data_IF_326614474953
#
_entry.id   IF_326614474953
#
_cell.length_a   1.000
_cell.length_b   1.000
_cell.length_c   1.000
_cell.angle_alpha   90.00
_cell.angle_beta   90.00
_cell.angle_gamma   90.00
#
_symmetry.space_group_name_H-M   'P 1'
#
loop_
_entity.id
_entity.type
_entity.pdbx_description
1 polymer ?
#
# COMPACT_ATOMS: atom_id res chain seq x y z
N UNK A 1 12.68 -6.06 -2.96
CA UNK A 1 12.82 -7.38 -1.88
C UNK A 1 13.32 -7.38 -0.47
N UNK A 2 12.83 -6.68 0.30
CA UNK A 2 12.96 -6.42 2.06
C UNK A 2 13.83 -7.34 2.46
N UNK A 3 15.33 -7.01 3.13
CA UNK A 3 16.29 -7.76 3.65
C UNK A 3 16.02 -7.97 4.83
N UNK A 4 15.11 -9.20 5.33
CA UNK A 4 15.05 -9.58 6.79
C UNK A 4 14.88 -10.77 6.29
N UNK A 5 15.97 -11.86 6.72
CA UNK A 5 15.74 -13.45 6.46
C UNK A 5 14.63 -13.42 7.19
N UNK A 6 13.77 -14.56 7.12
CA UNK A 6 13.01 -15.43 7.69
C UNK A 6 13.17 -16.49 7.09
N UNK A 7 13.12 -17.72 7.67
CA UNK A 7 13.67 -18.97 7.60
C UNK A 7 11.98 -19.92 7.52
N UNK A 8 11.36 -20.22 7.23
CA UNK A 8 9.72 -20.97 7.68
C UNK A 8 8.78 -20.25 7.28
N UNK A 9 7.51 -20.53 7.35
CA UNK A 9 6.65 -19.92 6.74
C UNK A 9 5.96 -18.57 7.92
N UNK A 10 6.75 -17.92 8.23
CA UNK A 10 6.89 -16.82 9.07
C UNK A 10 6.06 -15.73 8.30
N UNK A 11 4.85 -15.55 8.63
CA UNK A 11 4.38 -13.89 8.38
C UNK A 11 4.90 -12.47 8.49
N UNK A 12 5.36 -12.00 7.54
CA UNK A 12 5.81 -10.86 7.19
C UNK A 12 5.01 -9.57 8.19
N UNK A 13 5.84 -9.07 8.97
CA UNK A 13 4.62 -7.67 9.79
C UNK A 13 5.47 -6.88 8.80
N UNK A 14 4.91 -5.63 8.43
CA UNK A 14 5.52 -4.45 7.55
C UNK A 14 4.56 -3.43 8.63
N UNK A 15 5.46 -2.51 9.45
CA UNK A 15 4.74 -1.82 10.15
C UNK A 15 4.35 -0.11 9.84
N UNK A 16 3.31 0.09 9.74
CA UNK A 16 2.90 1.27 8.91
C UNK A 16 2.89 2.73 9.97
N UNK A 17 3.12 3.78 9.61
CA UNK A 17 2.88 4.79 10.70
C UNK A 17 2.47 5.77 9.60
N UNK A 18 1.21 6.17 10.66
CA UNK A 18 0.22 7.62 9.35
C UNK A 18 0.87 8.86 10.68
N UNK A 19 1.52 9.13 9.40
CA UNK A 19 1.26 10.90 9.71
C UNK A 19 0.09 11.58 10.37
N UNK A 20 -0.21 13.12 11.42
CA UNK A 20 -1.06 13.24 11.65
C UNK A 20 -2.32 13.76 10.81
N UNK A 21 -3.23 13.23 10.21
CA UNK A 21 -4.14 13.94 9.34
C UNK A 21 -4.42 15.57 9.85
N UNK A 22 -5.21 16.07 8.84
CA UNK A 22 -5.72 17.42 9.31
C UNK A 22 -6.68 17.69 10.34
N UNK A 23 -6.66 18.35 11.10
CA UNK A 23 -7.61 18.21 12.48
C UNK A 23 -8.89 18.53 11.62
N UNK A 24 -9.56 18.70 11.07
CA UNK A 24 -10.46 18.65 10.56
C UNK A 24 -11.15 17.69 9.29
N UNK A 25 -9.98 16.46 9.50
CA UNK A 25 -10.50 15.36 8.75
C UNK A 25 -9.85 14.18 8.94
N UNK A 26 -10.44 14.01 9.92
CA UNK A 26 -10.11 12.39 11.02
C UNK A 26 -10.07 11.46 10.26
N UNK A 27 -11.43 11.48 8.90
CA UNK A 27 -11.39 10.65 8.45
C UNK A 27 -10.53 10.07 7.35
N UNK A 28 -9.71 10.88 6.94
CA UNK A 28 -8.18 10.63 5.97
C UNK A 28 -7.85 9.39 6.62
N UNK A 29 -7.21 9.22 8.23
CA UNK A 29 -7.02 8.43 8.86
C UNK A 29 -7.89 6.78 8.73
N UNK A 30 -9.05 6.88 9.33
CA UNK A 30 -9.66 5.78 9.39
C UNK A 30 -9.76 4.83 8.05
N UNK A 31 -9.83 5.78 6.81
CA UNK A 31 -9.90 5.11 5.44
C UNK A 31 -8.80 4.39 5.16
N UNK A 32 -7.94 4.85 5.39
CA UNK A 32 -6.34 4.56 5.32
C UNK A 32 -5.73 2.92 6.27
N UNK A 33 -6.59 3.21 7.23
CA UNK A 33 -6.98 1.62 8.40
C UNK A 33 -7.58 0.86 7.80
N UNK A 34 -8.90 1.47 7.09
CA UNK A 34 -9.79 0.28 6.38
C UNK A 34 -9.17 -0.48 5.37
N UNK A 35 -8.34 0.41 4.52
CA UNK A 35 -7.77 -0.23 3.04
C UNK A 35 -6.60 -0.99 3.73
N UNK A 36 -5.60 -0.67 4.86
CA UNK A 36 -4.64 -1.89 5.13
C UNK A 36 -5.40 -3.31 5.33
N UNK A 37 -6.55 -3.01 6.68
CA UNK A 37 -7.46 -4.02 6.74
C UNK A 37 -8.10 -5.13 5.72
N UNK A 38 -8.65 -4.17 4.96
CA UNK A 38 -8.78 -5.19 3.62
C UNK A 38 -7.75 -5.80 2.82
N UNK A 39 -6.41 -5.39 2.73
CA UNK A 39 -5.22 -6.42 2.24
C UNK A 39 -5.14 -7.04 3.84
N UNK A 40 -4.89 -6.96 4.38
CA UNK A 40 -4.90 -7.92 5.81
C UNK A 40 -6.33 -8.94 5.91
N UNK A 41 -6.88 -8.77 5.49
CA UNK A 41 -8.14 -9.94 4.91
C UNK A 41 -7.92 -11.12 3.55
N UNK A 42 -6.54 -10.59 3.07
CA UNK A 42 -6.57 -11.72 2.09
C UNK A 42 -5.29 -12.85 2.56
N UNK A 43 -6.17 -13.64 3.02
CA UNK A 43 -5.75 -15.21 2.87
C UNK A 43 -4.48 -15.69 2.25
N UNK A 44 -3.37 -16.09 2.86
CA UNK A 44 -2.21 -16.74 2.33
C UNK A 44 -1.23 -15.96 1.60
N UNK A 45 -1.35 -14.38 2.22
CA UNK A 45 -0.46 -13.60 1.81
C UNK A 45 0.60 -13.65 2.80
N UNK A 46 2.06 -13.67 2.97
CA UNK A 46 2.45 -14.37 4.09
C UNK A 46 3.39 -12.81 4.45
N UNK A 47 2.37 -11.82 4.63
CA UNK A 47 2.74 -10.28 5.18
C UNK A 47 1.23 -9.93 5.80
N UNK A 48 1.72 -8.93 7.24
CA UNK A 48 0.14 -7.99 7.67
C UNK A 48 0.95 -7.27 7.98
N UNK A 49 -0.01 -6.25 7.43
CA UNK A 49 -0.04 -4.48 7.87
C UNK A 49 -0.11 -4.29 9.39
N UNK A 50 0.14 -3.95 10.21
CA UNK A 50 0.39 -3.39 11.54
C UNK A 50 0.60 -2.11 12.15
N UNK A 51 -0.12 -1.52 12.50
CA UNK A 51 -0.34 0.37 12.64
C UNK A 51 0.83 0.38 13.93
N UNK A 52 2.08 1.38 14.07
CA UNK A 52 3.14 1.66 14.64
C UNK A 52 2.90 3.55 14.92
N UNK A 53 2.63 3.54 15.95
CA UNK A 53 3.37 4.85 16.14
C UNK A 53 4.39 5.67 16.43
N UNK A 54 5.77 4.65 16.41
CA UNK A 54 6.77 4.86 16.21
C UNK A 54 7.54 4.99 14.92
N UNK A 55 7.50 6.30 14.29
CA UNK A 55 7.57 6.46 12.65
C UNK A 55 8.76 5.65 12.24
N UNK A 56 10.19 5.54 13.49
CA UNK A 56 11.55 5.19 12.96
C UNK A 56 11.21 3.93 12.73
N UNK A 57 10.26 2.76 13.36
CA UNK A 57 10.36 1.47 13.29
C UNK A 57 9.45 1.25 12.04
N UNK A 58 8.85 2.34 11.18
CA UNK A 58 7.73 2.20 10.19
C UNK A 58 8.28 1.80 9.28
N UNK A 59 8.21 0.20 8.14
CA UNK A 59 8.87 0.59 7.04
C UNK A 59 7.65 1.51 5.86
N UNK A 60 6.80 1.22 6.13
CA UNK A 60 6.26 2.19 5.47
C UNK A 60 5.31 3.73 5.83
N UNK A 61 5.29 4.30 5.46
CA UNK A 61 4.90 5.76 6.05
C UNK A 61 3.81 6.56 5.00
N UNK A 62 2.89 6.79 5.86
CA UNK A 62 1.37 7.28 5.16
C UNK A 62 1.51 8.98 5.72
N UNK A 63 1.45 9.88 4.56
CA UNK A 63 1.23 10.97 4.57
C UNK A 63 0.07 11.93 3.64
N UNK A 64 -0.49 12.99 3.74
CA UNK A 64 -1.54 13.29 3.30
C UNK A 64 -0.89 14.60 2.43
N UNK A 65 -1.47 15.18 1.44
CA UNK A 65 -0.79 16.70 1.03
C UNK A 65 -2.43 17.40 0.34
N UNK A 66 -2.08 18.11 0.28
CA UNK A 66 -3.55 19.13 0.12
C UNK A 66 -3.86 18.67 -1.53
N UNK A 67 -3.10 18.59 -2.43
CA UNK A 67 -3.27 18.21 -3.61
C UNK A 67 -1.74 18.01 -4.42
N UNK A 68 -1.83 17.17 -5.55
CA UNK A 68 -0.84 16.91 -6.54
C UNK A 68 -0.88 18.38 -7.86
N UNK A 69 0.29 18.34 -8.11
CA UNK A 69 -0.05 19.48 -9.42
C UNK A 69 -0.03 18.69 -11.00
N UNK A 70 -0.37 17.19 -11.08
CA UNK A 70 -0.62 16.36 -12.08
C UNK A 70 -2.19 15.77 -11.43
N UNK A 71 -3.11 15.09 -12.11
CA UNK A 71 -4.03 14.39 -11.77
C UNK A 71 -3.71 12.78 -11.36
N UNK A 72 -3.31 12.95 -10.19
CA UNK A 72 -2.80 11.71 -9.38
C UNK A 72 -3.60 12.47 -7.81
N UNK A 73 -4.13 11.10 -7.58
CA UNK A 73 -4.96 10.84 -6.01
C UNK A 73 -4.14 10.81 -5.13
N UNK A 74 -3.18 9.41 -5.09
CA UNK A 74 -1.94 8.97 -4.30
C UNK A 74 -0.31 8.70 -5.31
N UNK A 75 0.71 8.31 -5.10
CA UNK A 75 1.46 7.50 -4.66
C UNK A 75 2.29 6.93 -3.69
N UNK A 76 3.13 5.84 -4.36
CA UNK A 76 3.74 5.43 -3.25
C UNK A 76 5.25 5.14 -4.15
N UNK A 77 6.39 5.84 -3.17
CA UNK A 77 7.78 6.03 -3.18
C UNK A 77 8.31 4.65 -2.71
N UNK A 78 9.36 4.62 -3.37
CA UNK A 78 10.14 3.56 -2.48
C UNK A 78 11.40 4.39 -2.21
N UNK A 79 12.14 4.01 -1.26
CA UNK A 79 13.39 4.23 -0.64
C UNK A 79 14.44 3.05 -0.98
N UNK A 80 15.77 3.25 -1.12
CA UNK A 80 16.99 2.25 -0.98
C UNK A 80 18.10 2.90 -0.64
N UNK A 81 18.69 1.83 -0.52
CA UNK A 81 20.25 1.96 0.26
C UNK A 81 20.55 2.25 -0.97
N UNK A 82 22.44 2.58 -0.81
CA UNK A 82 23.52 2.37 -1.33
C UNK A 82 23.69 1.38 -2.34
N UNK A 83 23.13 0.05 -2.13
CA UNK A 83 23.34 -1.34 -2.59
C UNK A 83 21.99 -1.81 -3.62
N UNK A 84 20.85 -0.10 -3.39
CA UNK A 84 19.44 -0.65 -3.97
C UNK A 84 18.63 -1.90 -3.07
N UNK A 85 18.81 -1.81 -2.52
CA UNK A 85 18.21 -2.44 -1.19
C UNK A 85 16.43 -1.32 -0.38
N UNK A 86 15.71 -1.64 -0.50
CA UNK A 86 14.55 -1.11 -0.30
C UNK A 86 14.08 -0.91 1.76
N UNK A 87 14.66 0.11 1.57
CA UNK A 87 14.55 0.79 2.92
C UNK A 87 13.18 1.31 3.84
N UNK A 88 12.77 2.18 2.62
CA UNK A 88 11.17 2.61 3.10
C UNK A 88 10.58 2.58 1.92
N UNK A 89 8.97 3.11 2.21
CA UNK A 89 7.76 3.15 1.48
C UNK A 89 6.79 4.69 2.07
N UNK A 90 6.98 5.42 1.09
CA UNK A 90 6.24 6.07 1.35
C UNK A 90 4.68 6.58 0.42
N UNK A 91 3.67 6.05 1.41
CA UNK A 91 2.43 6.46 0.44
C UNK A 91 1.80 7.72 1.03
N UNK A 92 2.03 8.96 -0.15
CA UNK A 92 1.46 9.72 -0.09
C UNK A 92 -0.19 10.08 -0.99
N UNK A 93 -1.12 10.65 -0.35
CA UNK A 93 -1.76 10.71 -0.61
C UNK A 93 -2.80 12.21 -0.70
N UNK A 94 -3.16 12.79 -1.80
CA UNK A 94 -4.02 13.73 -1.67
C UNK A 94 -5.33 14.14 -0.80
N UNK A 95 -5.77 15.21 -0.43
CA UNK A 95 -7.01 15.22 0.39
C UNK A 95 -8.08 16.20 -0.60
N UNK A 96 -7.88 16.73 -1.68
CA UNK A 96 -8.57 17.55 -2.62
C UNK A 96 -7.94 16.90 -3.64
N UNK A 97 -9.46 16.78 -4.83
CA UNK A 97 -9.45 16.91 -6.18
C UNK A 97 -8.37 17.79 -7.16
N UNK A 98 -8.36 17.99 -8.47
CA UNK A 98 -7.62 18.96 -9.14
C UNK A 98 -8.12 20.29 -8.85
N UNK A 99 -9.73 19.97 -9.12
CA UNK A 99 -10.20 21.50 -9.05
C UNK A 99 -10.73 21.86 -7.80
N UNK A 100 -9.84 21.50 -6.63
CA UNK A 100 -9.53 22.05 -4.72
C UNK A 100 -10.85 21.15 -4.72
N UNK A 101 -11.97 20.59 -4.55
CA UNK A 101 -13.22 19.97 -3.85
C UNK A 101 -12.59 18.64 -2.95
N UNK A 102 -12.67 18.84 -2.10
CA UNK A 102 -12.40 17.46 -1.25
C UNK A 102 -13.05 16.05 -1.39
N UNK A 103 -11.78 15.44 -1.14
CA UNK A 103 -12.09 14.15 -1.46
C UNK A 103 -13.03 13.51 -0.57
N UNK A 104 -14.07 12.58 -0.83
CA UNK A 104 -14.84 11.96 0.04
C UNK A 104 -14.38 10.44 0.50
N UNK A 105 -14.64 9.87 1.37
CA UNK A 105 -14.56 8.57 1.98
C UNK A 105 -13.73 7.71 1.14
N UNK A 106 -14.93 7.31 0.58
CA UNK A 106 -14.67 6.14 -0.47
C UNK A 106 -13.84 6.43 -1.40
N UNK A 107 -13.73 7.56 -2.17
CA UNK A 107 -12.43 7.57 -2.78
C UNK A 107 -10.88 7.71 -2.16
N UNK A 108 -11.26 8.02 -1.15
CA UNK A 108 -9.61 8.14 -0.61
C UNK A 108 -9.65 6.80 0.01
N UNK A 109 -10.34 5.86 0.16
CA UNK A 109 -10.15 4.41 0.37
C UNK A 109 -9.51 3.58 -0.69
N UNK A 110 -10.37 4.42 -1.81
CA UNK A 110 -10.40 3.47 -3.02
C UNK A 110 -9.03 3.75 -3.88
N UNK A 111 -8.19 4.97 -2.97
CA UNK A 111 -6.90 5.26 -3.70
C UNK A 111 -5.81 4.89 -2.36
N UNK A 112 -6.09 4.66 -1.51
CA UNK A 112 -5.07 4.06 -0.37
C UNK A 112 -5.36 2.42 -0.59
N UNK A 113 -6.54 1.66 -0.91
CA UNK A 113 -5.94 0.54 -1.25
C UNK A 113 -4.98 0.13 -2.73
N UNK A 114 -5.61 1.22 -3.65
CA UNK A 114 -4.14 0.95 -4.75
C UNK A 114 -2.96 1.29 -4.03
N UNK A 115 -2.58 2.21 -3.88
CA UNK A 115 -1.11 2.80 -3.02
C UNK A 115 -0.64 1.74 -2.32
N UNK A 116 -1.44 1.10 -1.48
CA UNK A 116 -1.21 -0.43 -0.52
C UNK A 116 -0.84 -1.72 -1.37
N UNK A 117 -1.47 -1.95 -2.28
CA UNK A 117 -1.26 -2.96 -3.42
C UNK A 117 0.33 -2.62 -4.34
N UNK A 118 0.75 -1.33 -4.14
CA UNK A 118 2.16 -1.08 -4.76
C UNK A 118 3.15 -1.48 -3.84
N UNK A 119 2.37 -0.81 -2.30
CA UNK A 119 3.49 -1.66 -0.96
C UNK A 119 3.97 -2.66 -1.25
N UNK A 120 2.85 -3.21 -1.46
CA UNK A 120 2.63 -5.67 -1.94
C UNK A 120 3.57 -5.29 -2.86
N UNK A 121 4.26 -5.01 -4.04
CA UNK A 121 4.87 -5.23 -5.43
C UNK A 121 4.09 -5.34 -6.17
N UNK A 122 2.77 -4.94 -6.06
CA UNK A 122 1.82 -5.18 -7.38
C UNK A 122 2.17 -3.61 -8.44
N UNK A 123 2.36 -4.37 -9.82
CA UNK A 123 2.42 -3.62 -10.96
C UNK A 123 0.56 -3.00 -11.44
N UNK A 124 0.35 -1.75 -11.81
CA UNK A 124 -1.09 -1.66 -12.03
C UNK A 124 -1.45 -2.53 -13.70
N UNK A 125 -2.58 -3.03 -13.00
CA UNK A 125 -3.44 -3.60 -13.90
C UNK A 125 -3.97 -3.14 -14.99
N UNK A 126 -4.67 -3.76 -16.45
CA UNK A 126 -5.41 -3.37 -17.38
C UNK A 126 -7.13 -3.59 -17.41
N UNK A 127 -7.49 -4.29 -16.45
CA UNK A 127 -8.62 -3.92 -16.25
C UNK A 127 -9.40 -3.01 -15.52
N UNK A 128 -10.44 -2.55 -15.57
CA UNK A 128 -11.17 -1.63 -14.93
C UNK A 128 -11.49 -1.99 -13.71
N UNK A 129 -12.03 -3.37 -13.46
CA UNK A 129 -12.42 -3.96 -12.15
C UNK A 129 -11.70 -4.14 -11.23
N UNK A 130 -10.27 -3.88 -11.24
CA UNK A 130 -8.97 -4.62 -10.55
C UNK A 130 -9.34 -3.16 -9.90
N UNK A 131 -8.55 -2.65 -8.51
CA UNK A 131 -8.04 -2.37 -7.86
C UNK A 131 -6.78 -1.29 -8.16
N UNK A 132 -5.54 -2.49 -8.75
CA UNK A 132 -4.76 -1.75 -8.98
C UNK A 132 -4.33 -1.32 -10.60
N UNK A 133 -5.90 -0.68 -11.43
CA UNK A 133 -5.47 -0.19 -12.43
C UNK A 133 -5.64 0.81 -11.84
N UNK A 134 -5.02 2.37 -13.21
CA UNK A 134 -4.65 3.45 -12.70
C UNK A 134 -6.05 4.13 -12.90
N UNK A 135 -6.92 3.94 -13.17
CA UNK A 135 -8.19 4.82 -13.22
C UNK A 135 -9.36 3.98 -12.56
N UNK A 136 -9.05 3.50 -11.28
CA UNK A 136 -9.49 2.68 -10.30
C UNK A 136 -11.17 3.16 -9.80
N UNK A 137 -11.71 2.87 -9.79
CA UNK A 137 -13.33 2.98 -9.29
C UNK A 137 -13.59 1.79 -8.23
N UNK A 138 -13.08 0.88 -7.95
CA UNK A 138 -13.37 -0.37 -7.08
C UNK A 138 -13.16 0.02 -5.64
N UNK A 139 -14.04 0.12 -4.95
CA UNK A 139 -13.76 -0.15 -3.16
C UNK A 139 -13.49 -1.49 -2.80
N UNK A 140 -13.27 -2.63 -3.20
CA UNK A 140 -13.11 -3.58 -3.19
C UNK A 140 -12.24 -4.46 -3.93
N UNK A 141 -10.97 -5.09 -2.77
CA UNK A 141 -10.15 -6.43 -3.72
C UNK A 141 -10.43 -6.45 -4.79
N UNK A 142 -10.40 -7.33 -6.45
CA UNK A 142 -10.79 -8.04 -7.36
C UNK A 142 -9.95 -9.41 -7.19
N UNK A 143 -10.71 -10.45 -7.66
CA UNK A 143 -10.26 -12.03 -7.29
C UNK A 143 -8.79 -11.30 -8.11
N UNK A 144 -8.74 -10.71 -9.18
CA UNK A 144 -7.73 -11.22 -10.18
C UNK A 144 -6.07 -10.25 -8.67
N UNK A 145 -6.86 -9.14 -8.53
CA UNK A 145 -5.86 -8.28 -7.02
C UNK A 145 -5.41 -9.28 -6.21
N UNK A 146 -6.47 -10.03 -5.93
CA UNK A 146 -5.59 -11.20 -4.68
C UNK A 146 -4.77 -12.32 -4.96
N UNK A 147 -5.57 -12.84 -6.38
CA UNK A 147 -4.51 -13.81 -6.99
C UNK A 147 -3.21 -13.11 -7.54
N UNK A 148 -2.79 -11.71 -7.75
CA UNK A 148 -1.83 -11.68 -8.32
C UNK A 148 -1.09 -11.42 -7.17
N UNK A 149 -1.23 -11.03 -5.72
CA UNK A 149 -0.59 -10.56 -4.60
C UNK A 149 -0.26 -12.20 -4.22
N UNK A 150 -0.98 -13.47 -4.38
CA UNK A 150 -0.51 -14.55 -4.06
C UNK A 150 0.55 -15.03 -4.42
N UNK A 151 0.24 -14.87 -6.39
CA UNK A 151 1.20 -15.29 -6.98
C UNK A 151 3.13 -14.82 -6.99
N UNK A 152 2.89 -13.05 -6.73
CA UNK A 152 3.71 -12.63 -6.29
C UNK A 152 4.82 -13.12 -5.23
N UNK A 153 3.99 -13.65 -4.37
CA UNK A 153 4.62 -14.37 -2.94
C UNK A 153 4.99 -15.72 -3.43
N UNK A 154 4.23 -16.47 -3.90
CA UNK A 154 4.89 -17.90 -4.28
C UNK A 154 5.78 -17.64 -5.11
N UNK A 155 6.03 -17.21 -6.22
CA UNK A 155 7.50 -16.96 -7.06
C UNK A 155 8.53 -16.71 -6.12
N UNK A 156 8.24 -15.42 -5.11
CA UNK A 156 9.34 -15.14 -4.34
C UNK A 156 9.84 -16.18 -3.61
N UNK A 157 9.17 -16.63 -3.04
CA UNK A 157 9.14 -18.08 -1.75
C UNK A 157 10.22 -18.95 -2.92
N UNK A 158 9.74 -19.70 -3.99
CA UNK A 158 10.05 -20.64 -5.21
C UNK A 158 11.45 -20.31 -5.25
N UNK A 159 12.12 -18.73 -5.40
CA UNK A 159 13.22 -18.54 -5.99
C UNK A 159 14.16 -18.24 -4.59
N UNK A 160 13.82 -18.14 -3.71
CA UNK A 160 14.65 -18.00 -2.30
C UNK A 160 15.52 -20.02 -2.22
N UNK A 161 14.51 -20.77 -2.60
CA UNK A 161 14.81 -21.88 -2.05
C UNK A 161 15.64 -22.71 -3.35
N UNK A 162 15.91 -22.47 -4.73
CA UNK A 162 16.52 -22.72 -5.29
C UNK A 162 17.27 -21.78 -5.58
N UNK A 163 18.08 -20.78 -4.87
CA UNK A 163 19.29 -19.75 -4.93
C UNK A 163 20.43 -21.13 -4.37
N UNK A 164 21.37 -21.07 -4.63
CA UNK A 164 22.66 -22.22 -3.81
C UNK A 164 23.32 -21.72 -2.53
#
# INVERSE_FOLDING_TARGET
VYKRQTTGREERVLYVHFMDPPEDRPDFWEESVRALDYWNEVSGLPLVFRFTRDERSAEVRFRWIRRFDARQAGTTDWETDGEGWLTSVVVTLAMEHEDGTPMGDDFLRMVALHELGHVIGLPHSDSPADVMHPGNRSLYLSDRDIRSARQLYERLQTEKVSAP
#
